data_IF_418070950659
#
_entry.id   IF_418070950659
#
_cell.length_a   1.000
_cell.length_b   1.000
_cell.length_c   1.000
_cell.angle_alpha   90.00
_cell.angle_beta   90.00
_cell.angle_gamma   90.00
#
_symmetry.space_group_name_H-M   'P 1'
#
loop_
_entity.id
_entity.type
_entity.pdbx_description
1 polymer ?
#
# COMPACT_ATOMS: atom_id res chain seq x y z
N UNK A 1 42.71 -15.91 -25.81
CA UNK A 1 41.61 -15.23 -25.71
C UNK A 1 41.23 -15.08 -23.93
N UNK A 2 40.63 -13.43 -24.08
CA UNK A 2 39.74 -13.39 -22.81
C UNK A 2 37.99 -14.06 -23.42
N UNK A 3 37.81 -14.28 -22.59
CA UNK A 3 36.42 -14.40 -22.84
C UNK A 3 35.41 -13.11 -22.26
N UNK A 4 34.32 -13.20 -23.51
CA UNK A 4 33.21 -11.91 -22.81
C UNK A 4 33.06 -12.07 -21.19
N UNK A 5 33.11 -12.81 -20.40
CA UNK A 5 32.64 -12.99 -18.74
C UNK A 5 34.19 -12.66 -18.01
N UNK A 6 35.15 -12.53 -18.77
CA UNK A 6 36.12 -12.19 -17.91
C UNK A 6 36.68 -10.73 -18.27
N UNK A 7 36.04 -10.23 -19.28
CA UNK A 7 36.23 -8.71 -19.49
C UNK A 7 35.40 -7.58 -18.88
N UNK A 8 33.82 -8.70 -18.41
CA UNK A 8 32.64 -8.18 -17.74
C UNK A 8 33.08 -7.99 -16.20
N UNK A 9 33.74 -9.12 -16.05
CA UNK A 9 34.13 -9.16 -14.51
C UNK A 9 35.24 -8.00 -14.51
N UNK A 10 36.54 -7.39 -15.12
CA UNK A 10 37.13 -6.33 -14.89
C UNK A 10 36.01 -4.97 -15.09
N UNK A 11 35.43 -5.27 -16.08
CA UNK A 11 34.88 -3.25 -16.03
C UNK A 11 34.02 -3.69 -14.83
N UNK A 12 33.33 -4.37 -14.01
CA UNK A 12 32.35 -3.93 -12.53
C UNK A 12 32.90 -2.89 -11.93
N UNK A 13 34.24 -2.84 -11.11
CA UNK A 13 34.23 -1.90 -10.62
C UNK A 13 34.14 -0.60 -11.28
N UNK A 14 34.13 0.17 -12.48
CA UNK A 14 34.40 1.19 -13.32
C UNK A 14 32.91 1.11 -13.87
N UNK A 15 32.23 -0.05 -14.20
CA UNK A 15 30.19 0.37 -14.04
C UNK A 15 29.36 0.80 -13.11
N UNK A 16 30.02 0.26 -11.94
CA UNK A 16 29.70 0.17 -10.48
C UNK A 16 30.18 2.05 -10.17
N UNK A 17 31.47 2.69 -10.61
CA UNK A 17 31.67 3.98 -10.33
C UNK A 17 31.09 4.80 -11.92
N UNK A 18 30.59 4.82 -12.46
CA UNK A 18 30.01 5.54 -13.83
C UNK A 18 28.33 5.13 -13.29
N UNK A 19 28.11 4.28 -12.71
CA UNK A 19 26.82 4.19 -12.17
C UNK A 19 25.62 5.19 -11.22
N UNK A 20 26.97 5.45 -10.19
CA UNK A 20 27.03 6.31 -8.96
C UNK A 20 27.01 7.75 -9.54
N UNK A 21 28.06 8.14 -10.65
CA UNK A 21 28.29 9.35 -10.90
C UNK A 21 27.18 10.00 -12.07
N UNK A 22 26.30 9.16 -12.81
CA UNK A 22 25.16 9.13 -13.51
C UNK A 22 23.92 9.36 -12.65
N UNK A 23 24.05 8.09 -11.82
CA UNK A 23 23.00 8.75 -10.77
C UNK A 23 23.00 9.89 -9.83
N UNK A 24 24.40 10.80 -9.91
CA UNK A 24 24.49 11.89 -8.77
C UNK A 24 24.21 12.96 -10.58
N UNK A 25 24.11 12.97 -11.10
CA UNK A 25 24.36 13.36 -12.25
C UNK A 25 22.89 13.71 -12.95
N UNK A 26 22.14 12.87 -13.52
CA UNK A 26 20.61 12.73 -13.06
C UNK A 26 20.08 13.18 -12.56
N UNK A 27 20.33 12.72 -11.04
CA UNK A 27 19.25 13.33 -10.30
C UNK A 27 19.52 14.68 -9.82
N UNK A 28 20.57 15.48 -10.33
CA UNK A 28 20.57 16.97 -10.03
C UNK A 28 20.53 17.78 -11.17
N UNK A 29 20.20 16.94 -12.52
CA UNK A 29 20.14 17.27 -13.67
C UNK A 29 18.81 17.25 -13.82
N UNK A 30 17.87 16.25 -13.96
CA UNK A 30 16.19 15.93 -13.55
C UNK A 30 15.08 16.91 -13.08
N UNK A 31 15.79 16.92 -12.29
CA UNK A 31 15.06 17.89 -10.95
C UNK A 31 15.48 19.64 -11.31
N UNK A 32 16.39 20.11 -11.83
CA UNK A 32 16.80 21.70 -12.82
C UNK A 32 15.65 21.29 -14.16
N UNK A 33 16.02 20.30 -14.82
CA UNK A 33 14.87 20.54 -15.86
C UNK A 33 13.40 20.37 -15.55
N UNK A 34 12.98 19.59 -14.61
CA UNK A 34 11.42 19.60 -14.35
C UNK A 34 11.49 21.14 -13.89
N UNK A 35 11.94 21.78 -13.21
CA UNK A 35 11.86 23.13 -12.49
C UNK A 35 11.82 24.44 -14.01
N UNK A 36 12.60 24.08 -14.88
CA UNK A 36 12.59 24.56 -16.06
C UNK A 36 11.40 24.73 -16.96
N UNK A 37 10.99 23.13 -17.58
CA UNK A 37 10.01 22.91 -18.23
C UNK A 37 8.93 23.04 -18.03
N UNK A 38 8.29 23.98 -17.00
CA UNK A 38 6.96 23.73 -16.04
C UNK A 38 6.60 24.84 -15.08
N UNK A 39 6.85 25.89 -15.67
CA UNK A 39 6.72 27.48 -14.45
C UNK A 39 4.99 27.37 -13.80
N UNK A 40 4.15 26.82 -14.07
CA UNK A 40 2.88 26.62 -13.41
C UNK A 40 2.93 25.41 -12.33
N UNK A 41 4.10 24.39 -12.49
CA UNK A 41 3.71 23.31 -11.38
C UNK A 41 4.20 23.68 -10.40
N UNK A 42 3.08 24.23 -9.33
CA UNK A 42 3.23 24.45 -8.14
C UNK A 42 3.48 23.21 -7.03
N UNK A 43 4.73 22.96 -7.02
CA UNK A 43 5.19 21.84 -6.32
C UNK A 43 5.27 22.58 -4.09
N UNK A 44 4.56 23.39 -4.25
CA UNK A 44 4.07 23.64 -2.85
C UNK A 44 4.18 22.57 -1.85
N UNK A 45 2.89 21.86 -2.22
CA UNK A 45 2.61 19.94 -1.33
C UNK A 45 4.24 19.76 -1.33
N UNK A 46 5.09 19.18 -2.28
CA UNK A 46 6.11 18.29 -2.37
C UNK A 46 7.26 19.77 -1.43
N UNK A 47 7.08 20.86 -1.55
CA UNK A 47 7.83 21.13 -0.33
C UNK A 47 7.60 21.80 1.05
N UNK A 48 5.96 21.38 0.89
CA UNK A 48 5.45 21.83 2.50
C UNK A 48 5.13 20.44 2.73
N UNK A 49 5.73 19.72 2.77
CA UNK A 49 5.84 18.28 3.55
C UNK A 49 6.88 17.73 3.64
N UNK A 50 8.64 18.12 3.55
CA UNK A 50 9.47 18.27 4.13
C UNK A 50 9.58 19.37 5.05
N UNK A 51 8.43 19.88 5.78
CA UNK A 51 8.18 20.71 6.79
C UNK A 51 7.35 20.02 7.84
N UNK A 52 6.77 18.77 7.21
CA UNK A 52 6.08 17.92 7.72
C UNK A 52 6.91 16.71 7.46
N UNK A 53 8.23 16.83 8.14
CA UNK A 53 8.98 15.74 8.82
C UNK A 53 8.23 14.47 9.36
N UNK A 54 8.19 13.15 8.98
CA UNK A 54 8.40 12.29 9.49
C UNK A 54 8.79 12.46 10.66
N UNK A 55 9.13 13.47 11.97
CA UNK A 55 9.82 12.78 13.00
C UNK A 55 9.86 11.23 13.49
N UNK A 56 10.21 10.61 12.40
CA UNK A 56 11.17 9.44 12.86
C UNK A 56 12.36 10.03 13.60
N UNK A 57 12.32 10.35 14.93
CA UNK A 57 13.02 10.74 15.77
C UNK A 57 14.15 9.88 15.48
N UNK A 58 15.03 10.32 14.46
CA UNK A 58 16.32 9.95 14.18
C UNK A 58 17.46 11.52 15.34
N UNK A 59 16.68 11.31 16.34
CA UNK A 59 17.31 12.07 17.46
C UNK A 59 18.94 11.17 17.39
N UNK A 60 19.84 11.72 17.00
CA UNK A 60 21.12 11.40 17.70
C UNK A 60 21.05 10.61 18.59
N UNK A 61 21.36 10.00 18.87
CA UNK A 61 22.34 9.16 20.64
C UNK A 61 21.95 10.22 21.82
N UNK A 62 20.87 10.06 22.63
CA UNK A 62 20.48 10.42 23.91
C UNK A 62 21.65 10.71 24.80
N UNK A 63 22.30 11.82 24.95
CA UNK A 63 23.01 11.74 26.09
C UNK A 63 22.65 11.32 27.50
N UNK A 64 22.90 10.71 27.99
CA UNK A 64 22.90 10.59 29.68
C UNK A 64 21.52 9.81 30.05
N UNK A 65 20.61 8.32 29.36
CA UNK A 65 19.93 8.24 30.19
C UNK A 65 20.13 6.50 30.21
N UNK A 66 20.52 6.15 31.75
CA UNK A 66 21.27 5.00 32.14
C UNK A 66 20.68 4.95 33.88
N UNK A 67 19.53 3.98 33.67
CA UNK A 67 19.68 3.60 34.93
C UNK A 67 20.64 2.34 35.08
N UNK A 68 21.10 2.68 36.64
CA UNK A 68 22.51 1.79 36.88
C UNK A 68 22.22 0.55 37.21
N UNK A 69 21.14 0.58 38.00
CA UNK A 69 20.40 -0.88 38.89
C UNK A 69 19.22 -1.19 38.15
N UNK A 70 18.99 -2.42 38.34
CA UNK A 70 17.56 -3.13 37.70
C UNK A 70 16.51 -2.14 38.91
N UNK A 71 15.69 -1.59 38.59
CA UNK A 71 14.64 -1.27 39.25
C UNK A 71 12.96 -2.08 38.66
N UNK A 72 12.10 -2.43 39.86
CA UNK A 72 10.96 -3.00 39.12
C UNK A 72 9.69 -2.00 39.29
N UNK A 73 9.20 -1.84 38.21
CA UNK A 73 8.06 -0.70 37.94
C UNK A 73 6.91 -1.37 37.15
N UNK A 74 5.63 -1.87 37.70
CA UNK A 74 5.02 -3.01 37.27
C UNK A 74 3.33 -2.08 36.93
N UNK A 75 3.71 -0.81 37.65
CA UNK A 75 2.20 0.00 37.52
C UNK A 75 2.88 1.53 37.87
N UNK A 76 1.95 2.60 37.57
CA UNK A 76 1.97 3.74 38.48
C UNK A 76 2.20 4.13 39.83
N UNK A 77 1.94 3.22 40.29
CA UNK A 77 1.68 3.32 41.80
C UNK A 77 3.67 2.45 42.31
N UNK A 78 4.34 2.72 41.05
CA UNK A 78 5.72 2.22 41.86
C UNK A 78 6.32 3.62 41.98
N UNK A 79 6.95 3.25 43.08
CA UNK A 79 7.80 4.77 44.10
C UNK A 79 9.21 5.11 42.91
N UNK A 80 9.35 6.19 42.66
CA UNK A 80 10.64 6.93 42.13
C UNK A 80 11.66 6.94 42.91
N UNK A 81 12.94 6.46 42.29
CA UNK A 81 14.11 6.54 42.26
C UNK A 81 14.81 7.75 41.92
N UNK A 82 15.93 8.69 42.12
CA UNK A 82 16.27 9.97 40.85
C UNK A 82 16.81 9.22 39.62
N UNK A 83 17.40 8.03 39.56
CA UNK A 83 17.26 7.39 38.21
C UNK A 83 16.00 6.99 37.19
N UNK A 84 14.98 7.01 38.04
CA UNK A 84 13.38 6.78 37.58
C UNK A 84 12.93 7.74 36.79
N UNK A 85 12.94 9.14 37.93
CA UNK A 85 12.67 9.96 37.70
C UNK A 85 13.43 10.83 36.40
N UNK A 86 14.50 10.96 36.49
CA UNK A 86 14.97 11.45 35.52
C UNK A 86 14.99 10.78 33.74
N UNK A 87 14.69 8.99 34.04
CA UNK A 87 14.40 8.72 33.09
C UNK A 87 12.62 8.69 32.20
N UNK A 88 11.90 9.02 33.24
CA UNK A 88 10.69 9.30 33.26
C UNK A 88 10.42 10.81 32.22
N UNK A 89 11.19 11.47 33.25
CA UNK A 89 11.05 13.12 32.37
C UNK A 89 11.54 13.26 30.88
N UNK A 90 12.51 12.62 30.66
CA UNK A 90 13.33 12.58 29.45
C UNK A 90 12.17 11.80 28.63
N UNK A 91 11.59 10.88 28.79
CA UNK A 91 10.34 10.60 28.22
C UNK A 91 9.37 11.42 27.92
N UNK A 92 9.31 12.71 28.60
CA UNK A 92 8.49 13.55 28.22
C UNK A 92 8.90 15.06 27.87
N UNK A 93 10.81 15.06 28.43
CA UNK A 93 11.14 16.00 27.65
C UNK A 93 12.47 15.79 27.23
N UNK A 94 12.26 15.20 25.73
CA UNK A 94 13.68 14.68 25.02
C UNK A 94 14.92 15.99 25.24
N UNK A 95 14.25 17.14 24.92
CA UNK A 95 15.56 17.91 24.77
C UNK A 95 16.36 18.41 25.91
N UNK A 96 17.57 18.61 26.10
CA UNK A 96 18.34 18.79 27.20
C UNK A 96 17.92 19.99 27.89
N UNK A 97 17.96 21.39 27.47
CA UNK A 97 17.40 22.81 27.42
C UNK A 97 16.09 22.20 28.74
N UNK A 98 15.12 21.35 27.81
CA UNK A 98 13.70 21.14 28.12
C UNK A 98 13.87 20.68 29.71
N UNK A 99 14.71 19.19 29.71
CA UNK A 99 14.53 18.26 30.40
C UNK A 99 15.67 19.31 31.97
N UNK A 100 16.22 19.67 31.52
CA UNK A 100 17.20 20.58 32.65
C UNK A 100 16.39 21.38 33.41
N UNK A 101 15.47 22.14 32.58
CA UNK A 101 14.63 23.20 33.23
C UNK A 101 13.44 22.67 33.85
N UNK A 102 12.45 21.92 33.38
CA UNK A 102 11.93 21.17 33.81
C UNK A 102 12.38 20.82 35.34
N UNK A 103 13.62 19.61 34.84
CA UNK A 103 14.06 18.62 36.27
C UNK A 103 14.86 19.91 37.73
N UNK A 104 15.34 21.00 36.98
CA UNK A 104 15.73 21.83 38.38
C UNK A 104 14.48 22.51 38.59
N UNK A 105 13.51 22.71 38.24
CA UNK A 105 12.41 24.17 38.56
C UNK A 105 11.57 23.21 39.08
N UNK A 106 10.76 22.40 38.93
CA UNK A 106 9.85 21.55 39.60
C UNK A 106 9.98 20.45 39.91
N UNK A 107 11.09 19.97 39.59
CA UNK A 107 11.23 17.73 40.87
C UNK A 107 12.05 17.94 41.65
N UNK A 108 12.28 18.73 42.08
CA UNK A 108 13.35 18.70 43.31
C UNK A 108 12.89 17.93 44.66
N UNK A 109 11.58 18.01 44.75
CA UNK A 109 10.82 17.13 46.17
C UNK A 109 10.24 15.67 45.44
N UNK A 110 10.75 15.65 44.30
CA UNK A 110 9.64 14.22 43.55
C UNK A 110 10.08 13.09 44.16
N UNK A 111 11.00 12.77 44.50
CA UNK A 111 12.06 11.71 44.38
C UNK A 111 10.87 10.97 45.55
N UNK A 112 10.67 9.52 45.43
CA UNK A 112 9.58 8.71 46.45
C UNK A 112 8.51 8.68 46.31
N UNK A 113 7.93 9.60 45.19
CA UNK A 113 6.52 10.15 44.74
C UNK A 113 6.27 8.92 43.50
N UNK A 114 5.15 8.08 43.40
CA UNK A 114 4.78 7.42 42.25
C UNK A 114 4.23 8.69 41.03
N UNK A 115 4.04 7.60 39.96
CA UNK A 115 3.56 7.96 38.52
C UNK A 115 2.66 9.17 38.40
N UNK A 116 1.79 9.00 39.10
CA UNK A 116 0.26 9.47 39.37
C UNK A 116 0.57 10.98 40.59
N UNK A 117 1.34 10.67 41.39
CA UNK A 117 1.43 11.90 42.33
C UNK A 117 2.37 13.29 41.01
N UNK A 118 3.54 12.53 40.70
CA UNK A 118 4.35 13.37 40.17
C UNK A 118 3.68 14.15 38.50
N UNK A 119 3.13 13.61 37.99
CA UNK A 119 1.88 13.99 37.04
C UNK A 119 1.09 14.41 37.16
N UNK A 120 0.44 14.83 38.31
CA UNK A 120 -0.42 16.04 38.99
C UNK A 120 0.32 16.94 39.68
N UNK A 121 1.57 16.90 40.14
CA UNK A 121 1.77 18.02 40.58
C UNK A 121 3.06 18.69 38.94
N UNK A 122 3.01 18.04 38.20
CA UNK A 122 3.90 18.43 36.99
C UNK A 122 2.74 19.39 36.10
N UNK A 123 1.85 18.93 36.22
CA UNK A 123 0.60 19.28 35.55
C UNK A 123 0.33 20.86 36.06
N UNK A 124 0.13 20.69 37.78
CA UNK A 124 -0.34 22.23 37.91
C UNK A 124 0.62 23.03 38.55
N UNK A 125 2.11 22.26 37.90
CA UNK A 125 2.85 23.39 38.24
C UNK A 125 3.05 24.35 36.60
N UNK A 126 3.48 23.85 35.82
CA UNK A 126 3.51 24.10 34.24
C UNK A 126 2.53 24.57 34.08
N UNK A 127 0.97 24.64 34.27
CA UNK A 127 -0.08 25.26 34.18
C UNK A 127 -0.42 26.83 34.75
N UNK A 128 0.63 26.61 36.07
CA UNK A 128 0.62 27.77 36.59
C UNK A 128 2.01 28.71 36.30
N UNK A 129 2.54 28.39 35.53
CA UNK A 129 4.24 28.98 35.09
C UNK A 129 3.80 29.59 33.50
N UNK A 130 2.57 28.87 32.87
CA UNK A 130 2.61 28.99 31.41
C UNK A 130 1.76 30.57 31.98
N UNK A 131 0.42 30.09 32.84
CA UNK A 131 -0.74 31.68 33.60
C UNK A 131 0.50 32.36 33.33
N UNK A 132 1.20 32.25 34.80
CA UNK A 132 2.09 33.46 34.79
C UNK A 132 3.28 34.33 33.64
N UNK A 133 4.02 33.37 32.93
CA UNK A 133 4.87 33.67 32.09
C UNK A 133 4.58 34.19 30.63
N UNK A 134 3.32 33.36 30.43
CA UNK A 134 2.73 33.68 28.89
C UNK A 134 3.68 33.90 28.11
N UNK A 135 4.78 32.60 28.34
CA UNK A 135 5.54 32.94 27.52
C UNK A 135 5.62 31.63 26.63
N UNK A 136 6.25 31.30 24.82
CA UNK A 136 6.35 29.99 24.07
C UNK A 136 6.79 29.07 24.79
N UNK A 137 7.76 29.23 25.33
CA UNK A 137 8.66 27.87 26.05
C UNK A 137 8.28 27.52 27.24
N UNK A 138 7.54 27.96 28.17
CA UNK A 138 6.50 27.47 29.14
C UNK A 138 5.49 26.59 28.12
N UNK A 139 4.75 26.96 27.13
CA UNK A 139 3.75 26.66 26.35
C UNK A 139 3.86 25.06 25.39
N UNK A 140 5.18 25.51 25.25
CA UNK A 140 5.55 23.98 24.43
C UNK A 140 5.94 23.13 25.50
N UNK A 141 6.45 23.68 26.88
CA UNK A 141 6.40 22.14 27.72
C UNK A 141 5.11 21.57 28.43
N UNK A 142 3.71 22.71 28.21
CA UNK A 142 2.78 21.96 28.61
C UNK A 142 2.16 21.30 27.61
N UNK A 143 2.47 21.39 26.28
CA UNK A 143 2.13 20.72 25.06
C UNK A 143 2.91 19.44 25.28
N UNK A 144 4.09 19.42 25.19
CA UNK A 144 4.79 17.48 25.71
C UNK A 144 4.27 17.07 26.67
N UNK A 145 3.76 17.80 27.95
CA UNK A 145 3.18 16.72 28.64
C UNK A 145 2.23 16.63 28.79
N UNK A 146 0.81 17.42 27.94
CA UNK A 146 -0.27 17.05 27.86
C UNK A 146 -0.31 15.58 26.63
N UNK A 147 0.63 16.25 25.52
CA UNK A 147 0.85 14.77 24.34
C UNK A 147 1.50 13.50 25.53
N UNK A 148 2.22 13.59 26.59
CA UNK A 148 2.93 12.41 26.91
C UNK A 148 1.34 12.19 27.85
N UNK A 149 0.24 12.34 28.69
CA UNK A 149 -0.96 12.28 28.90
C UNK A 149 -1.52 11.23 27.88
N UNK A 150 -1.90 12.04 26.85
CA UNK A 150 -3.15 11.12 25.88
C UNK A 150 -2.33 10.55 25.55
N UNK A 151 -0.79 10.28 25.09
CA UNK A 151 -0.63 8.95 25.46
C UNK A 151 0.35 8.30 26.51
N UNK A 152 -0.20 8.15 27.19
CA UNK A 152 0.01 6.87 28.15
C UNK A 152 -1.87 6.40 28.42
N UNK A 153 -2.53 7.60 28.73
CA UNK A 153 -4.00 6.67 28.62
C UNK A 153 -4.28 6.22 26.94
N UNK A 154 -3.68 6.41 25.89
CA UNK A 154 -3.79 5.58 24.98
C UNK A 154 -3.13 4.06 25.41
N UNK A 155 -1.67 4.11 26.27
CA UNK A 155 -1.00 3.04 26.01
C UNK A 155 -1.71 1.90 27.10
N UNK A 156 -2.39 2.43 27.98
CA UNK A 156 -3.73 1.90 29.43
C UNK A 156 -4.40 1.30 28.72
N UNK A 157 -5.32 1.75 27.09
CA UNK A 157 -6.25 1.28 26.68
C UNK A 157 -5.54 0.66 25.12
N UNK A 158 -4.40 -0.11 24.84
CA UNK A 158 -3.95 -0.65 23.76
C UNK A 158 -4.43 -1.66 23.99
N UNK A 159 -4.53 -2.53 25.08
CA UNK A 159 -5.06 -3.86 24.80
C UNK A 159 -6.97 -4.08 25.38
N UNK A 160 -7.44 -2.83 26.14
CA UNK A 160 -8.63 -3.24 25.97
C UNK A 160 -9.50 -3.06 25.10
N UNK A 161 -10.28 -3.74 25.15
CA UNK A 161 -12.12 -4.39 24.35
C UNK A 161 -12.75 -3.09 24.56
N UNK A 162 -13.01 -2.43 25.12
CA UNK A 162 -13.84 -1.97 26.08
C UNK A 162 -14.31 -0.83 25.04
N UNK A 163 -13.27 0.09 24.47
CA UNK A 163 -14.12 1.14 23.71
C UNK A 163 -13.34 0.75 22.23
N UNK A 164 -13.48 -0.09 21.86
CA UNK A 164 -12.73 -0.86 20.43
C UNK A 164 -14.19 -1.18 20.30
N UNK A 165 -14.39 -0.44 18.51
CA UNK A 165 -15.50 -0.97 17.36
C UNK A 165 -15.59 -2.38 16.75
N UNK A 166 -14.76 -2.73 16.67
CA UNK A 166 -14.64 -4.83 16.82
C UNK A 166 -13.59 -5.06 18.14
N UNK A 167 -14.90 -5.37 19.22
CA UNK A 167 -13.72 -6.25 20.08
C UNK A 167 -12.79 -7.16 19.83
N UNK A 168 -12.88 -8.13 19.23
CA UNK A 168 -12.37 -9.09 18.73
C UNK A 168 -10.97 -8.90 17.83
N UNK A 169 -10.84 -7.70 17.29
CA UNK A 169 -9.94 -7.34 16.65
C UNK A 169 -8.20 -7.02 17.72
N UNK A 170 -8.74 -7.08 18.87
CA UNK A 170 -7.49 -6.82 20.04
C UNK A 170 -6.35 -7.80 20.14
N UNK A 171 -7.67 -9.06 20.28
CA UNK A 171 -6.36 -10.70 20.88
C UNK A 171 -6.70 -11.35 19.93
N UNK A 172 -5.51 -12.54 19.60
CA UNK A 172 -5.60 -13.63 18.78
C UNK A 172 -6.54 -14.47 18.92
N UNK A 173 -7.55 -14.69 17.68
CA UNK A 173 -8.52 -15.90 17.91
C UNK A 173 -7.80 -17.35 18.49
N UNK A 174 -8.19 -17.89 19.62
CA UNK A 174 -7.64 -18.93 20.26
C UNK A 174 -8.67 -20.05 20.62
N UNK A 175 -9.08 -21.09 19.66
CA UNK A 175 -10.11 -22.26 20.38
C UNK A 175 -9.96 -22.61 21.88
N UNK A 176 -8.66 -22.75 22.18
CA UNK A 176 -8.36 -23.58 23.32
C UNK A 176 -8.49 -22.49 24.82
N UNK A 177 -8.81 -21.23 24.45
CA UNK A 177 -8.87 -20.37 25.29
C UNK A 177 -9.82 -20.90 26.31
N UNK A 178 -9.56 -20.45 28.12
CA UNK A 178 -10.95 -21.05 28.47
C UNK A 178 -11.92 -19.66 28.52
N UNK A 179 -11.84 -18.57 28.29
CA UNK A 179 -12.52 -17.56 28.40
C UNK A 179 -13.48 -17.02 27.00
N UNK A 180 -12.35 -17.03 26.22
CA UNK A 180 -12.98 -16.48 25.00
C UNK A 180 -12.72 -17.63 23.48
N UNK A 181 -12.85 -18.56 23.63
CA UNK A 181 -13.26 -19.62 22.60
C UNK A 181 -13.44 -19.02 21.06
N UNK A 182 -12.19 -18.91 20.48
CA UNK A 182 -12.54 -18.36 18.95
C UNK A 182 -11.98 -18.77 17.88
N UNK A 183 -12.71 -19.57 17.08
CA UNK A 183 -12.38 -20.15 15.87
C UNK A 183 -11.56 -18.76 14.64
N UNK A 184 -10.35 -19.04 14.37
CA UNK A 184 -9.46 -17.94 13.57
C UNK A 184 -10.10 -18.07 12.35
N UNK A 185 -11.07 -19.47 11.77
CA UNK A 185 -11.55 -19.63 10.70
C UNK A 185 -12.97 -19.15 10.38
N UNK A 186 -13.52 -18.24 11.63
CA UNK A 186 -14.78 -18.09 11.57
C UNK A 186 -14.82 -16.06 11.99
N UNK A 187 -13.72 -15.64 11.62
CA UNK A 187 -13.19 -15.04 12.17
C UNK A 187 -13.58 -13.74 10.82
N UNK A 188 -13.82 -11.90 10.62
CA UNK A 188 -13.85 -11.49 9.83
C UNK A 188 -12.67 -10.48 10.22
N UNK A 189 -11.52 -9.76 9.68
CA UNK A 189 -10.78 -9.43 10.01
C UNK A 189 -10.67 -7.91 9.52
N UNK A 190 -11.54 -6.84 10.05
CA UNK A 190 -11.93 -5.90 10.27
C UNK A 190 -12.29 -5.15 11.57
N UNK A 191 -11.68 -3.84 11.93
CA UNK A 191 -11.59 -3.12 12.67
C UNK A 191 -12.80 -1.82 13.10
N UNK A 192 -13.28 -1.83 11.76
CA UNK A 192 -14.06 -0.72 11.76
C UNK A 192 -15.15 -1.12 10.45
N UNK A 193 -16.13 -0.81 10.62
CA UNK A 193 -17.13 -0.88 9.15
C UNK A 193 -16.90 1.24 8.65
N UNK A 194 -16.94 0.73 6.96
CA UNK A 194 -17.02 2.00 6.81
C UNK A 194 -18.00 2.00 5.47
N UNK A 195 -19.35 2.33 5.60
CA UNK A 195 -20.85 1.97 4.84
C UNK A 195 -20.72 2.78 3.80
N UNK A 196 -19.82 2.50 2.55
CA UNK A 196 -19.76 3.35 1.47
C UNK A 196 -20.61 3.11 0.15
N UNK A 197 -21.18 2.21 0.38
CA UNK A 197 -21.78 0.96 -0.56
C UNK A 197 -23.30 0.66 -0.41
N UNK A 198 -24.08 0.78 -1.61
CA UNK A 198 -24.94 0.37 -1.94
C UNK A 198 -25.33 -0.20 -3.26
N UNK A 199 -26.68 -0.75 -3.61
CA UNK A 199 -26.69 -1.39 -4.86
C UNK A 199 -26.74 0.04 -6.07
N UNK A 200 -27.17 1.44 -5.82
CA UNK A 200 -26.79 1.89 -6.71
C UNK A 200 -25.29 2.75 -6.99
N UNK A 201 -24.44 2.37 -6.19
CA UNK A 201 -22.62 3.16 -6.03
C UNK A 201 -22.25 2.59 -7.20
N UNK A 202 -21.65 2.77 -8.15
CA UNK A 202 -21.20 2.68 -9.41
C UNK A 202 -19.67 1.69 -8.90
N UNK A 203 -19.22 0.83 -9.34
CA UNK A 203 -18.28 0.09 -8.55
C UNK A 203 -17.28 -0.16 -10.11
N UNK A 204 -16.35 -0.09 -9.77
CA UNK A 204 -15.17 -0.55 -11.70
C UNK A 204 -14.35 -1.33 -10.40
N UNK A 205 -13.58 -2.69 -11.11
CA UNK A 205 -12.75 -2.69 -10.77
C UNK A 205 -11.72 -3.20 -11.63
N UNK A 206 -10.31 -3.30 -11.43
CA UNK A 206 -9.15 -3.80 -11.99
C UNK A 206 -8.21 -4.68 -11.15
N UNK A 207 -7.26 -5.42 -11.29
CA UNK A 207 -6.47 -6.20 -11.49
C UNK A 207 -6.09 -7.70 -11.31
N UNK A 208 -5.56 -8.55 -10.63
CA UNK A 208 -5.13 -9.59 -10.90
C UNK A 208 -6.38 -10.52 -11.16
N UNK A 209 -5.92 -11.95 -11.40
CA UNK A 209 -7.35 -12.81 -11.86
C UNK A 209 -8.49 -12.58 -10.62
N UNK A 210 -7.67 -12.69 -9.52
CA UNK A 210 -8.90 -12.51 -8.14
C UNK A 210 -9.78 -11.48 -8.15
N UNK A 211 -9.34 -10.09 -8.73
CA UNK A 211 -9.89 -8.70 -9.14
C UNK A 211 -11.20 -9.40 -9.99
N UNK A 212 -11.27 -10.53 -11.07
CA UNK A 212 -12.21 -11.08 -11.97
C UNK A 212 -13.27 -11.99 -11.35
N UNK A 213 -12.72 -12.52 -9.82
CA UNK A 213 -13.66 -13.13 -9.07
C UNK A 213 -14.64 -12.08 -8.45
N UNK A 214 -14.02 -11.12 -8.07
CA UNK A 214 -14.79 -10.04 -7.43
C UNK A 214 -15.65 -8.98 -8.44
N UNK A 215 -15.48 -9.06 -9.82
CA UNK A 215 -15.99 -8.64 -10.64
C UNK A 215 -17.42 -9.23 -10.97
N UNK A 216 -16.96 -10.20 -11.17
CA UNK A 216 -18.48 -11.75 -11.32
C UNK A 216 -19.13 -11.72 -10.03
N UNK A 217 -18.56 -11.63 -9.01
CA UNK A 217 -19.89 -11.45 -7.62
C UNK A 217 -20.44 -10.59 -7.20
N UNK A 218 -19.69 -9.02 -7.51
CA UNK A 218 -20.57 -7.97 -7.71
C UNK A 218 -21.23 -7.68 -8.70
N UNK A 219 -21.45 -8.62 -10.15
CA UNK A 219 -22.66 -8.33 -10.66
C UNK A 219 -23.46 -9.70 -10.32
N UNK A 220 -22.88 -11.15 -9.90
CA UNK A 220 -23.91 -12.13 -9.44
C UNK A 220 -25.19 -11.20 -7.99
N UNK A 221 -24.36 -10.46 -7.20
CA UNK A 221 -25.05 -9.83 -6.22
C UNK A 221 -25.41 -9.08 -6.26
N UNK A 222 -26.00 -8.13 -7.59
CA UNK A 222 -27.05 -7.56 -8.54
C UNK A 222 -26.24 -5.96 -7.46
N UNK A 223 -25.23 -5.67 -7.35
CA UNK A 223 -24.47 -4.30 -6.90
C UNK A 223 -23.83 -3.71 -8.47
N UNK A 224 -24.04 -2.27 -8.43
CA UNK A 224 -23.85 -1.65 -9.74
C UNK A 224 -22.15 -1.15 -10.67
N UNK A 225 -21.80 -2.47 -10.69
CA UNK A 225 -20.56 -3.08 -11.20
C UNK A 225 -20.58 -2.60 -12.98
N UNK A 226 -20.22 -1.63 -13.41
CA UNK A 226 -19.92 -0.51 -14.26
C UNK A 226 -19.46 -1.76 -15.37
N UNK A 227 -20.08 -1.56 -16.61
CA UNK A 227 -19.61 -2.41 -17.54
C UNK A 227 -19.53 -1.08 -19.08
N UNK A 228 -18.45 -0.70 -19.55
CA UNK A 228 -18.04 0.33 -20.41
C UNK A 228 -17.47 -0.47 -22.38
N UNK A 229 -16.87 -1.89 -21.79
CA UNK A 229 -16.45 -2.69 -22.45
C UNK A 229 -16.70 -4.21 -21.92
N UNK A 230 -16.86 -5.09 -23.28
CA UNK A 230 -17.45 -6.34 -23.21
C UNK A 230 -15.75 -7.29 -23.28
N UNK A 231 -16.23 -8.36 -22.55
CA UNK A 231 -15.14 -9.78 -22.56
C UNK A 231 -14.88 -10.08 -24.22
N UNK A 232 -15.70 -9.67 -25.27
CA UNK A 232 -15.41 -9.96 -26.71
C UNK A 232 -16.34 -8.76 -28.00
N UNK A 233 -15.73 -8.72 -28.34
CA UNK A 233 -16.39 -7.55 -29.06
C UNK A 233 -17.18 -8.97 -29.99
N UNK A 234 -18.23 -7.88 -30.89
CA UNK A 234 -19.66 -8.29 -31.38
C UNK A 234 -19.25 -9.41 -32.41
N UNK A 235 -18.29 -8.82 -33.39
CA UNK A 235 -17.73 -9.18 -34.64
C UNK A 235 -17.01 -10.63 -34.52
N UNK A 236 -15.96 -10.99 -33.03
CA UNK A 236 -15.10 -11.83 -32.93
C UNK A 236 -13.95 -11.09 -33.64
N UNK A 237 -13.40 -9.54 -33.45
CA UNK A 237 -12.29 -9.35 -33.32
C UNK A 237 -11.56 -9.50 -32.35
N UNK A 238 -12.03 -9.56 -31.28
CA UNK A 238 -11.39 -9.76 -29.95
C UNK A 238 -11.82 -10.59 -28.82
N UNK A 239 -11.22 -11.20 -28.15
CA UNK A 239 -11.81 -11.95 -27.49
C UNK A 239 -10.62 -11.83 -26.02
N UNK A 240 -11.42 -12.27 -24.65
CA UNK A 240 -10.14 -12.56 -23.47
C UNK A 240 -10.08 -14.02 -23.66
N UNK A 241 -8.94 -14.19 -23.45
CA UNK A 241 -9.28 -15.80 -23.29
C UNK A 241 -9.46 -16.87 -22.25
N UNK A 242 -9.70 -16.41 -21.44
CA UNK A 242 -10.67 -17.20 -19.75
C UNK A 242 -11.62 -16.28 -19.90
N UNK A 243 -12.54 -15.99 -20.69
CA UNK A 243 -13.97 -15.50 -20.66
C UNK A 243 -15.05 -16.16 -19.96
N UNK A 244 -15.56 -15.61 -19.07
CA UNK A 244 -17.07 -16.44 -19.02
C UNK A 244 -18.04 -15.65 -18.89
N UNK A 245 -19.24 -15.99 -18.97
CA UNK A 245 -20.42 -15.48 -19.41
C UNK A 245 -20.38 -13.96 -19.14
N UNK A 246 -19.82 -14.02 -17.61
CA UNK A 246 -19.72 -12.50 -17.05
C UNK A 246 -18.44 -11.80 -17.15
N UNK A 247 -19.07 -10.77 -18.05
CA UNK A 247 -17.50 -9.86 -18.05
C UNK A 247 -16.40 -9.57 -17.01
N UNK A 248 -15.52 -9.50 -17.03
CA UNK A 248 -13.93 -10.54 -16.42
C UNK A 248 -13.34 -8.33 -15.83
N UNK A 249 -14.02 -7.19 -16.31
CA UNK A 249 -13.64 -6.00 -15.97
C UNK A 249 -14.71 -5.17 -16.08
N UNK A 250 -14.40 -3.85 -15.63
CA UNK A 250 -15.30 -2.82 -15.96
C UNK A 250 -14.74 -2.18 -17.85
N UNK A 251 -13.65 -2.18 -18.55
CA UNK A 251 -13.53 -2.16 -20.14
C UNK A 251 -12.28 -2.88 -20.63
N UNK A 252 -12.62 -3.82 -20.51
CA UNK A 252 -11.60 -5.34 -21.56
C UNK A 252 -10.03 -4.92 -21.40
N UNK A 253 -9.72 -3.95 -20.25
CA UNK A 253 -8.47 -3.73 -20.30
C UNK A 253 -7.30 -4.90 -19.48
N UNK A 254 -7.75 -6.48 -19.69
CA UNK A 254 -7.26 -7.40 -19.20
C UNK A 254 -6.94 -7.78 -17.47
N UNK A 255 -6.04 -8.71 -17.26
CA UNK A 255 -6.25 -8.57 -15.91
C UNK A 255 -4.64 -7.76 -15.68
N UNK A 256 -4.64 -6.99 -14.50
CA UNK A 256 -3.88 -5.86 -14.17
C UNK A 256 -3.02 -6.58 -13.04
N UNK A 257 -1.36 -6.98 -12.57
CA UNK A 257 -0.93 -7.31 -11.52
C UNK A 257 -0.26 -6.09 -10.52
N UNK A 258 0.47 -5.47 -11.06
CA UNK A 258 1.25 -4.48 -10.64
C UNK A 258 0.79 -3.22 -10.47
N UNK A 259 1.54 -2.28 -9.65
CA UNK A 259 1.47 -0.50 -9.03
C UNK A 259 1.11 0.29 -10.75
N UNK A 260 2.81 -0.26 -11.17
CA UNK A 260 2.89 0.52 -12.83
C UNK A 260 1.72 0.24 -13.57
N UNK A 261 1.48 -0.62 -13.94
CA UNK A 261 0.50 -1.14 -14.99
C UNK A 261 -1.02 -0.32 -14.28
N UNK A 262 -1.15 -0.44 -13.19
CA UNK A 262 -2.49 0.27 -12.87
C UNK A 262 -2.41 1.71 -12.88
N UNK A 263 -1.11 2.47 -12.86
CA UNK A 263 -0.97 3.91 -13.27
C UNK A 263 -0.95 4.10 -14.54
N UNK A 264 -0.11 3.63 -15.27
CA UNK A 264 0.08 3.35 -16.94
C UNK A 264 -2.11 3.39 -17.76
N UNK A 265 -3.13 2.20 -16.87
CA UNK A 265 -4.11 2.56 -17.25
C UNK A 265 -4.85 3.59 -17.41
N UNK A 266 -4.27 4.49 -16.20
CA UNK A 266 -5.60 5.76 -16.15
C UNK A 266 -4.66 7.01 -17.02
N UNK A 267 -3.07 6.80 -16.93
CA UNK A 267 -2.47 7.47 -17.50
C UNK A 267 -2.85 7.25 -19.07
N UNK A 268 -3.09 6.34 -19.45
CA UNK A 268 -3.32 6.00 -21.08
C UNK A 268 -5.13 6.79 -21.14
N UNK A 269 -6.09 6.27 -20.35
CA UNK A 269 -7.29 6.46 -20.68
C UNK A 269 -7.36 8.11 -20.51
N UNK A 270 -6.15 9.09 -20.02
CA UNK A 270 -6.29 10.56 -19.33
C UNK A 270 -5.54 10.96 -20.71
N UNK A 271 -5.08 9.98 -21.20
CA UNK A 271 -4.13 10.65 -22.88
C UNK A 271 -2.47 11.35 -21.87
N UNK A 272 -2.20 10.94 -20.65
CA UNK A 272 -1.47 11.82 -19.84
C UNK A 272 0.07 11.02 -20.73
N UNK A 273 0.06 10.01 -20.97
CA UNK A 273 0.34 8.78 -21.53
C UNK A 273 0.48 8.01 -22.73
N UNK A 274 0.87 8.08 -24.00
CA UNK A 274 0.92 7.16 -24.83
C UNK A 274 1.97 5.42 -24.47
N UNK A 275 1.29 4.79 -24.90
CA UNK A 275 2.01 3.28 -24.13
C UNK A 275 2.20 2.56 -25.79
N UNK A 276 3.45 1.95 -26.67
CA UNK A 276 3.54 1.75 -27.55
C UNK A 276 3.03 0.72 -28.05
N UNK A 277 2.49 0.58 -29.16
CA UNK A 277 1.37 -0.29 -29.65
C UNK A 277 2.45 -1.41 -29.97
N UNK A 278 3.19 -2.41 -29.56
CA UNK A 278 3.90 -3.53 -29.86
C UNK A 278 2.42 -4.94 -29.37
N UNK A 279 2.48 -5.55 -30.46
CA UNK A 279 2.05 -6.98 -29.87
C UNK A 279 3.21 -7.92 -30.11
N UNK A 280 2.31 -8.90 -29.05
CA UNK A 280 3.49 -10.51 -29.24
C UNK A 280 2.26 -11.34 -29.96
N UNK A 281 2.62 -12.32 -30.40
CA UNK A 281 2.00 -13.69 -30.90
C UNK A 281 2.11 -14.49 -29.79
N UNK A 282 0.25 -15.48 -30.10
CA UNK A 282 0.31 -16.26 -29.24
C UNK A 282 -0.28 -17.82 -29.94
N UNK A 283 -0.31 -18.86 -29.86
CA UNK A 283 -1.23 -19.85 -30.55
C UNK A 283 -1.86 -20.11 -29.67
N UNK A 284 -3.12 -20.04 -29.53
CA UNK A 284 -4.52 -20.12 -28.77
C UNK A 284 -5.51 -21.00 -29.43
N UNK A 285 -5.81 -22.11 -29.42
CA UNK A 285 -6.80 -23.12 -29.69
C UNK A 285 -6.67 -23.58 -30.84
N UNK A 286 -5.13 -23.76 -31.72
CA UNK A 286 -4.80 -24.10 -32.76
C UNK A 286 -4.75 -22.62 -33.65
N UNK A 287 -5.05 -21.11 -33.39
CA UNK A 287 -5.20 -20.27 -33.79
C UNK A 287 -4.22 -19.09 -33.55
N UNK A 288 -3.65 -18.40 -34.31
CA UNK A 288 -2.63 -17.35 -34.37
C UNK A 288 -3.45 -16.10 -33.60
N UNK A 289 -2.93 -15.55 -32.35
CA UNK A 289 -3.64 -14.21 -31.59
C UNK A 289 -1.90 -12.95 -30.93
N UNK A 290 -3.15 -12.25 -31.63
CA UNK A 290 -2.18 -10.77 -31.01
C UNK A 290 -2.53 -10.33 -29.80
N UNK A 291 -1.41 -10.50 -28.52
CA UNK A 291 -2.20 -10.06 -27.41
C UNK A 291 -0.79 -8.40 -27.36
N UNK A 292 -1.61 -7.41 -26.68
CA UNK A 292 -0.99 -6.62 -25.94
C UNK A 292 -0.37 -6.52 -24.52
N UNK A 293 1.09 -5.91 -24.32
CA UNK A 293 1.17 -6.37 -23.01
C UNK A 293 0.25 -5.49 -21.66
N UNK A 294 0.02 -4.60 -22.25
CA UNK A 294 -0.81 -3.90 -20.84
C UNK A 294 -2.36 -4.22 -21.12
N UNK A 295 -2.66 -5.51 -22.03
CA UNK A 295 -4.41 -6.09 -21.99
C UNK A 295 -4.06 -7.01 -22.05
N UNK A 296 -3.70 -7.81 -20.96
CA UNK A 296 -3.30 -9.12 -20.53
C UNK A 296 -4.40 -9.75 -20.66
N UNK A 297 -4.21 -10.98 -21.25
CA UNK A 297 -5.61 -12.32 -21.87
C UNK A 297 -6.27 -11.68 -22.46
N UNK A 298 -6.21 -10.21 -23.34
CA UNK A 298 -7.23 -9.61 -24.46
C UNK A 298 -6.79 -10.43 -25.88
N UNK A 299 -7.33 -11.12 -26.56
CA UNK A 299 -6.29 -11.56 -27.74
C UNK A 299 -7.48 -10.97 -28.57
N UNK A 300 -6.26 -10.76 -29.66
CA UNK A 300 -6.74 -9.96 -31.14
C UNK A 300 -7.07 -11.13 -32.42
N UNK A 301 -7.24 -11.12 -33.32
CA UNK A 301 -7.57 -12.12 -34.28
C UNK A 301 -6.65 -11.45 -35.90
N UNK A 302 -6.29 -10.01 -35.45
CA UNK A 302 -5.24 -9.59 -36.40
C UNK A 302 -4.76 -7.98 -35.58
N UNK A 303 -3.49 -7.84 -36.26
CA UNK A 303 -3.23 -6.57 -35.72
C UNK A 303 -4.09 -5.46 -35.95
N UNK A 304 -4.90 -5.02 -37.13
CA UNK A 304 -5.47 -4.47 -37.94
C UNK A 304 -7.05 -4.27 -36.54
N UNK A 305 -7.13 -5.43 -36.27
CA UNK A 305 -8.47 -5.69 -35.36
C UNK A 305 -7.76 -4.84 -33.90
N UNK A 306 -6.88 -4.64 -33.66
CA UNK A 306 -6.18 -4.00 -32.32
C UNK A 306 -6.29 -2.75 -32.60
N UNK A 307 -5.85 -1.95 -33.67
CA UNK A 307 -5.70 -0.62 -34.04
C UNK A 307 -7.21 -0.25 -34.53
N UNK A 308 -8.24 -0.77 -34.55
CA UNK A 308 -9.52 -0.55 -34.94
C UNK A 308 -10.07 -0.55 -33.41
N UNK A 309 -9.95 -1.07 -32.22
CA UNK A 309 -10.66 -1.07 -31.01
C UNK A 309 -9.82 -0.37 -30.78
N UNK A 310 -8.40 0.27 -30.75
CA UNK A 310 -7.41 1.13 -29.67
C UNK A 310 -8.78 2.30 -29.27
N UNK A 311 -8.83 2.73 -30.37
CA UNK A 311 -9.60 4.21 -29.64
C UNK A 311 -11.44 4.24 -28.37
N UNK A 312 -11.88 3.04 -29.60
CA UNK A 312 -12.82 2.55 -28.72
C UNK A 312 -12.70 2.34 -27.27
N UNK A 313 -11.76 1.21 -26.93
CA UNK A 313 -11.39 0.63 -25.82
C UNK A 313 -10.74 2.22 -24.86
N UNK A 314 -9.97 3.15 -25.03
CA UNK A 314 -9.52 4.33 -24.35
C UNK A 314 -10.52 4.99 -24.23
N UNK A 315 -11.80 5.38 -25.00
CA UNK A 315 -12.99 5.71 -24.80
C UNK A 315 -13.64 4.59 -23.38
N UNK A 316 -14.45 3.65 -23.53
CA UNK A 316 -14.45 3.15 -22.71
C UNK A 316 -13.72 2.94 -21.32
N UNK A 317 -12.49 2.71 -21.03
CA UNK A 317 -11.77 3.14 -19.80
C UNK A 317 -12.01 4.47 -19.27
N UNK A 318 -11.84 5.71 -20.43
CA UNK A 318 -12.25 6.48 -19.80
C UNK A 318 -13.32 7.02 -19.40
N UNK A 319 -14.52 6.60 -19.43
CA UNK A 319 -16.33 6.64 -19.02
C UNK A 319 -15.97 5.57 -17.98
N UNK A 320 -15.46 4.50 -17.74
CA UNK A 320 -16.07 3.82 -16.10
C UNK A 320 -15.00 4.71 -15.36
N UNK A 321 -13.92 5.71 -15.66
CA UNK A 321 -12.95 5.99 -14.66
C UNK A 321 -14.13 7.37 -14.47
N UNK A 322 -14.12 8.27 -15.13
CA UNK A 322 -15.05 9.28 -14.83
C UNK A 322 -17.14 8.83 -13.95
N UNK A 323 -17.07 8.02 -14.32
CA UNK A 323 -18.34 7.73 -14.00
C UNK A 323 -18.64 6.88 -12.19
N UNK A 324 -17.76 6.17 -12.11
CA UNK A 324 -17.47 5.50 -11.06
C UNK A 324 -17.08 6.01 -9.49
N UNK A 325 -18.34 5.47 -8.31
CA UNK A 325 -18.41 6.03 -7.31
C UNK A 325 -17.18 5.50 -6.59
N UNK A 326 -16.59 4.18 -6.69
CA UNK A 326 -15.69 3.51 -5.81
C UNK A 326 -14.66 3.01 -7.11
N UNK A 327 -13.30 2.90 -6.90
CA UNK A 327 -12.28 1.71 -8.13
C UNK A 327 -11.44 0.60 -6.89
N UNK A 328 -12.16 -0.30 -6.92
CA UNK A 328 -11.29 -1.50 -6.42
C UNK A 328 -10.20 -2.17 -7.06
N UNK A 329 -8.69 -1.79 -6.75
CA UNK A 329 -8.10 -2.15 -7.24
C UNK A 329 -7.24 -3.57 -6.26
N UNK A 330 -7.35 -4.67 -7.93
CA UNK A 330 -6.41 -5.48 -6.33
C UNK A 330 -4.99 -5.98 -7.01
N UNK A 331 -3.72 -5.71 -6.18
CA UNK A 331 -2.32 -5.81 -6.38
C UNK A 331 -1.91 -7.51 -6.67
N UNK A 332 -1.10 -7.60 -7.28
CA UNK A 332 -0.67 -9.16 -8.05
C UNK A 332 0.82 -9.79 -7.30
N UNK A 333 1.24 -8.81 -8.38
CA UNK A 333 2.78 -9.32 -8.60
C UNK A 333 3.64 -8.16 -8.07
N UNK A 334 5.18 -8.30 -7.72
CA UNK A 334 6.22 -7.31 -7.61
C UNK A 334 7.36 -7.03 -8.23
N UNK A 335 6.95 -8.68 -8.96
CA UNK A 335 8.51 -8.67 -10.25
C UNK A 335 7.55 -8.14 -11.00
N UNK A 336 8.21 -7.64 -11.92
CA UNK A 336 7.90 -6.48 -13.05
C UNK A 336 8.69 -6.62 -14.05
N UNK A 337 8.47 -6.63 -15.67
CA UNK A 337 9.01 -6.27 -16.85
C UNK A 337 8.75 -5.14 -17.51
N UNK A 338 9.48 -4.48 -18.17
CA UNK A 338 9.28 -3.22 -19.02
C UNK A 338 10.22 -3.27 -20.59
N UNK A 339 9.52 -2.55 -21.00
CA UNK A 339 10.57 -1.97 -22.44
C UNK A 339 11.82 -1.15 -22.16
N UNK A 340 13.16 -1.66 -22.16
CA UNK A 340 14.50 -0.53 -22.08
C UNK A 340 13.91 0.74 -22.46
N UNK A 341 13.25 0.73 -23.62
CA UNK A 341 12.89 1.90 -24.46
C UNK A 341 12.75 3.07 -23.24
N UNK A 342 11.42 3.13 -23.04
CA UNK A 342 10.20 3.97 -22.27
C UNK A 342 10.04 3.27 -21.01
N UNK A 343 10.79 2.75 -20.80
CA UNK A 343 10.37 2.01 -19.21
C UNK A 343 8.57 1.79 -18.77
N UNK A 344 7.78 1.53 -19.95
CA UNK A 344 6.38 1.03 -19.97
C UNK A 344 6.57 -0.51 -19.36
N UNK A 345 5.85 -0.89 -18.65
CA UNK A 345 6.02 -1.65 -17.85
C UNK A 345 4.91 -2.78 -18.25
N UNK A 346 4.98 -4.22 -18.45
CA UNK A 346 3.63 -4.97 -18.60
C UNK A 346 2.69 -5.54 -17.25
N UNK A 347 1.40 -5.94 -17.64
CA UNK A 347 0.56 -6.37 -16.79
C UNK A 347 1.34 -7.85 -16.09
N UNK A 348 2.02 -8.74 -17.05
CA UNK A 348 2.54 -9.75 -16.60
C UNK A 348 4.00 -9.65 -17.27
N UNK A 349 4.78 -10.78 -16.63
CA UNK A 349 6.04 -11.28 -17.74
C UNK A 349 5.35 -11.88 -19.02
N UNK A 350 6.15 -11.10 -19.96
CA UNK A 350 6.35 -11.68 -21.13
C UNK A 350 7.02 -13.44 -21.79
N UNK A 351 6.19 -14.05 -21.64
CA UNK A 351 6.55 -15.08 -22.15
C UNK A 351 7.13 -15.31 -23.54
N UNK A 352 6.63 -14.49 -24.62
CA UNK A 352 7.06 -14.67 -25.70
C UNK A 352 7.41 -13.33 -26.39
N UNK A 353 8.23 -12.41 -25.96
CA UNK A 353 8.74 -11.18 -26.32
C UNK A 353 10.57 -11.46 -27.25
N UNK A 354 10.79 -10.54 -27.93
CA UNK A 354 12.24 -10.02 -28.31
C UNK A 354 13.09 -9.60 -26.81
N UNK A 355 13.84 -10.73 -26.25
CA UNK A 355 14.88 -10.35 -24.88
C UNK A 355 15.68 -9.41 -25.34
N UNK A 356 15.94 -8.68 -26.34
CA UNK A 356 16.43 -7.56 -26.52
C UNK A 356 15.67 -6.29 -26.23
N UNK A 357 14.47 -6.56 -26.29
CA UNK A 357 13.51 -5.14 -25.69
C UNK A 357 13.35 -5.00 -24.47
N UNK A 358 13.64 -6.06 -23.92
CA UNK A 358 12.98 -5.94 -22.37
C UNK A 358 13.94 -6.10 -21.13
N UNK A 359 13.45 -5.64 -19.86
CA UNK A 359 14.25 -5.47 -18.75
C UNK A 359 13.05 -5.92 -17.51
N UNK A 360 13.63 -6.66 -16.43
CA UNK A 360 12.77 -6.80 -15.26
C UNK A 360 13.42 -6.36 -13.94
N UNK A 361 12.38 -6.28 -13.00
CA UNK A 361 13.30 -5.48 -11.59
C UNK A 361 12.04 -5.95 -10.73
N UNK A 362 12.61 -6.13 -9.36
CA UNK A 362 11.74 -6.19 -8.36
C UNK A 362 11.40 -4.46 -7.74
N UNK A 363 10.57 -4.46 -7.38
CA UNK A 363 10.27 -3.12 -6.59
C UNK A 363 9.86 -3.14 -5.60
N UNK A 364 10.23 -1.85 -5.12
CA UNK A 364 10.38 -1.83 -3.39
C UNK A 364 8.94 -1.34 -3.25
N UNK A 365 8.81 -1.48 -1.62
CA UNK A 365 7.71 -0.32 -1.11
C UNK A 365 7.18 0.58 -1.72
N UNK A 366 8.53 1.72 -1.11
CA UNK A 366 8.31 2.97 -2.01
C UNK A 366 7.68 3.19 -3.67
N UNK A 367 8.09 2.49 -4.30
CA UNK A 367 8.00 2.75 -5.82
C UNK A 367 6.99 2.23 -5.94
N UNK A 368 6.02 1.00 -5.03
CA UNK A 368 4.71 0.39 -5.12
C UNK A 368 4.03 1.78 -4.83
N UNK A 369 4.31 2.62 -3.82
CA UNK A 369 3.33 3.31 -3.12
C UNK A 369 3.26 4.74 -4.10
N UNK A 370 4.65 5.23 -4.51
CA UNK A 370 4.41 6.18 -5.87
C UNK A 370 3.83 6.36 -6.88
N UNK A 371 3.79 4.69 -7.37
CA UNK A 371 2.43 4.36 -8.66
C UNK A 371 1.18 4.78 -8.12
N UNK A 372 0.97 4.38 -7.20
CA UNK A 372 -0.80 3.83 -6.69
C UNK A 372 -0.68 5.94 -6.38
N UNK A 373 -0.12 6.46 -5.54
CA UNK A 373 -0.23 8.03 -5.25
C UNK A 373 -0.43 8.86 -6.58
N UNK A 374 0.53 8.07 -7.94
CA UNK A 374 0.51 9.62 -8.85
C UNK A 374 -0.92 9.24 -9.75
N UNK A 375 -1.10 7.67 -9.86
CA UNK A 375 -2.16 6.76 -10.37
C UNK A 375 -3.82 7.27 -9.38
N UNK A 376 -3.64 8.01 -8.13
CA UNK A 376 -4.80 8.58 -7.53
C UNK A 376 -4.59 9.61 -7.92
N UNK A 377 -3.70 10.35 -7.77
CA UNK A 377 -3.76 12.05 -8.34
C UNK A 377 -3.95 12.25 -9.61
N UNK A 378 -3.82 11.37 -10.31
CA UNK A 378 -4.11 11.36 -12.33
C UNK A 378 -5.76 11.25 -12.04
N UNK A 379 -6.45 10.21 -11.51
CA UNK A 379 -7.84 9.98 -11.65
C UNK A 379 -8.44 10.86 -10.79
N UNK A 380 -8.04 11.74 -9.97
CA UNK A 380 -8.84 12.55 -9.01
C UNK A 380 -8.52 13.76 -9.72
N UNK A 381 -7.68 14.20 -10.68
CA UNK A 381 -7.84 15.25 -11.42
C UNK A 381 -8.97 15.01 -12.08
N UNK A 382 -9.81 13.96 -12.65
CA UNK A 382 -10.76 13.96 -13.50
C UNK A 382 -12.25 13.65 -12.78
N UNK A 383 -12.14 13.08 -11.79
CA UNK A 383 -13.34 12.12 -10.86
C UNK A 383 -12.23 12.14 -9.54
N UNK A 384 -12.74 13.84 -8.95
CA UNK A 384 -12.28 14.38 -7.54
C UNK A 384 -12.66 13.37 -6.26
N UNK A 385 -13.98 12.76 -6.57
CA UNK A 385 -14.92 11.95 -5.27
C UNK A 385 -14.47 10.85 -5.14
N UNK A 386 -14.02 10.00 -6.16
CA UNK A 386 -13.64 8.46 -5.67
C UNK A 386 -13.38 7.88 -5.04
N UNK A 387 -13.64 6.68 -4.18
CA UNK A 387 -13.51 6.37 -3.39
C UNK A 387 -12.46 4.95 -3.78
N UNK A 388 -11.03 4.89 -3.36
CA UNK A 388 -10.34 4.23 -3.57
C UNK A 388 -10.33 2.52 -2.40
N UNK A 389 -10.49 1.43 -3.01
CA UNK A 389 -10.51 -0.22 -2.47
C UNK A 389 -9.21 -0.20 -2.58
N UNK A 390 -8.24 -0.38 -2.11
CA UNK A 390 -7.21 -1.56 -2.16
C UNK A 390 -7.09 -2.28 -1.31
N UNK A 391 -7.08 -3.71 -2.49
CA UNK A 391 -6.71 -4.98 -1.57
C UNK A 391 -5.62 -6.04 -2.34
N UNK A 392 -5.10 -7.22 -1.61
CA UNK A 392 -3.89 -8.05 -2.31
C UNK A 392 -4.33 -9.20 -2.05
N UNK A 393 -3.95 -9.14 -3.67
CA UNK A 393 -4.38 -11.18 -4.42
C UNK A 393 -3.77 -12.07 -3.36
N UNK A 394 -4.36 -13.40 -3.22
CA UNK A 394 -3.90 -14.27 -2.50
C UNK A 394 -3.16 -15.12 -3.42
N UNK A 395 -3.14 -15.00 -4.62
CA UNK A 395 -2.70 -15.93 -5.76
C UNK A 395 -1.41 -15.94 -5.55
N UNK A 396 -0.68 -17.61 -5.46
CA UNK A 396 1.02 -17.04 -5.58
C UNK A 396 1.61 -16.84 -6.99
N UNK A 397 2.59 -16.40 -6.65
CA UNK A 397 3.70 -16.30 -8.28
C UNK A 397 3.48 -17.38 -8.91
N UNK A 398 3.22 -17.39 -10.32
CA UNK A 398 3.42 -18.43 -11.42
C UNK A 398 4.43 -18.91 -11.54
N UNK A 399 5.59 -18.01 -11.65
CA UNK A 399 7.40 -18.19 -11.41
C UNK A 399 7.22 -17.27 -11.18
N UNK A 400 8.82 -17.10 -10.92
CA UNK A 400 9.42 -16.03 -10.45
C UNK A 400 11.07 -15.97 -11.72
N UNK A 401 11.58 -14.80 -12.05
CA UNK A 401 12.85 -14.67 -12.50
C UNK A 401 14.04 -14.50 -11.75
N UNK A 402 13.90 -14.61 -10.05
CA UNK A 402 15.26 -14.89 -8.81
C UNK A 402 15.38 -16.25 -8.49
N UNK A 403 14.95 -17.36 -9.67
CA UNK A 403 15.26 -18.58 -9.29
C UNK A 403 16.69 -19.33 -8.99
N UNK A 404 17.42 -18.28 -9.31
CA UNK A 404 19.17 -18.06 -8.96
C UNK A 404 18.87 -18.55 -7.92
N UNK A 405 18.78 -16.90 -7.02
CA UNK A 405 18.71 -16.48 -5.85
C UNK A 405 18.27 -17.31 -4.49
N UNK A 406 16.43 -17.45 -5.14
CA UNK A 406 16.02 -18.19 -4.14
C UNK A 406 14.49 -18.94 -4.74
N UNK A 407 13.61 -19.76 -3.89
CA UNK A 407 12.75 -20.71 -4.40
C UNK A 407 11.43 -19.66 -4.55
N UNK A 408 10.54 -20.20 -5.29
CA UNK A 408 9.66 -19.54 -5.90
C UNK A 408 8.62 -18.89 -4.65
N UNK A 409 8.51 -19.78 -3.62
CA UNK A 409 7.67 -19.71 -2.20
C UNK A 409 8.37 -18.48 -1.46
N UNK A 410 9.57 -18.44 -1.58
CA UNK A 410 10.51 -17.32 -0.65
C UNK A 410 9.87 -16.02 -1.42
N UNK A 411 10.29 -16.34 -2.96
CA UNK A 411 9.77 -14.95 -3.68
C UNK A 411 8.45 -14.35 -3.89
N UNK A 412 7.24 -15.28 -3.40
CA UNK A 412 6.15 -15.03 -3.14
C UNK A 412 5.92 -14.26 -2.08
N UNK A 413 6.16 -15.09 -1.11
CA UNK A 413 6.55 -14.78 0.31
C UNK A 413 6.92 -13.02 0.19
N UNK A 414 7.88 -12.79 -0.27
CA UNK A 414 8.66 -11.41 -0.40
C UNK A 414 8.02 -10.37 -1.49
N UNK A 415 7.21 -10.96 -2.50
CA UNK A 415 6.14 -10.38 -3.35
C UNK A 415 4.89 -9.79 -2.43
N UNK A 416 4.38 -10.56 -1.30
CA UNK A 416 3.04 -10.32 -1.31
C UNK A 416 3.11 -9.57 0.28
N UNK A 417 4.91 -9.77 1.20
CA UNK A 417 5.04 -8.83 1.78
C UNK A 417 5.06 -6.77 1.47
N UNK A 418 5.54 -7.57 0.46
CA UNK A 418 6.21 -5.86 0.10
C UNK A 418 4.93 -5.07 -0.50
N UNK A 419 3.95 -5.79 -1.04
CA UNK A 419 2.32 -5.13 -1.75
C UNK A 419 1.72 -4.77 -0.80
N UNK A 420 1.65 -5.85 0.43
CA UNK A 420 0.72 -5.37 1.62
C UNK A 420 1.24 -4.34 2.56
N UNK A 421 2.64 -3.94 2.73
CA UNK A 421 3.18 -2.74 2.74
C UNK A 421 2.67 -1.74 2.27
N UNK A 422 3.02 -1.47 1.19
CA UNK A 422 2.81 -0.39 0.05
C UNK A 422 1.18 -0.43 -0.11
N UNK A 423 0.35 -1.11 0.34
CA UNK A 423 -1.29 -1.36 0.39
C UNK A 423 -1.89 -0.39 1.35
N UNK A 424 -1.04 -0.54 2.81
CA UNK A 424 -1.09 0.27 4.03
C UNK A 424 -0.32 1.60 3.67
N UNK A 425 1.05 1.65 3.86
CA UNK A 425 1.44 3.02 2.95
C UNK A 425 0.35 3.76 2.29
N UNK A 426 0.15 3.50 1.06
CA UNK A 426 -1.08 4.13 0.38
C UNK A 426 -2.38 4.45 0.94
N UNK A 427 -2.88 3.57 1.58
CA UNK A 427 -4.11 4.16 2.45
C UNK A 427 -4.28 5.45 3.75
N UNK A 428 -2.14 4.72 4.03
CA UNK A 428 -2.18 5.96 4.98
C UNK A 428 -1.86 7.13 4.52
N UNK A 429 -1.44 7.67 3.39
CA UNK A 429 -0.94 8.71 2.67
C UNK A 429 -2.02 9.32 1.98
N UNK A 430 -2.96 8.16 1.14
CA UNK A 430 -3.82 8.75 0.28
C UNK A 430 -5.48 8.89 1.05
N UNK A 431 -5.94 9.98 1.04
CA UNK A 431 -7.05 10.10 1.54
C UNK A 431 -8.02 9.36 0.92
N UNK A 432 -9.15 9.12 1.08
CA UNK A 432 -10.25 7.86 1.20
C UNK A 432 -10.29 7.03 0.03
N UNK A 433 -9.39 6.71 0.77
CA UNK A 433 -8.51 4.83 -0.28
C UNK A 433 -8.29 4.15 1.53
N UNK A 434 -9.15 2.88 1.23
CA UNK A 434 -9.15 1.93 2.27
C UNK A 434 -8.49 1.23 1.98
N UNK A 435 -7.87 -0.06 3.11
CA UNK A 435 -7.40 -1.20 2.86
C UNK A 435 -8.75 -2.24 3.10
N UNK A 436 -8.92 -3.05 2.01
CA UNK A 436 -9.81 -4.37 2.25
C UNK A 436 -9.10 -6.31 2.48
N UNK A 437 -8.89 -6.48 3.76
CA UNK A 437 -8.40 -7.67 4.14
C UNK A 437 -8.50 -9.27 3.12
N UNK A 438 -8.76 -9.04 2.08
CA UNK A 438 -9.08 -10.19 1.47
C UNK A 438 -8.43 -11.13 1.47
N UNK A 439 -7.12 -10.78 1.36
CA UNK A 439 -5.60 -11.60 1.19
C UNK A 439 -5.39 -12.09 2.48
N UNK A 440 -5.55 -11.61 4.06
CA UNK A 440 -5.64 -12.17 4.90
C UNK A 440 -6.81 -13.38 4.93
N UNK A 441 -8.07 -13.00 5.40
CA UNK A 441 -9.09 -13.80 4.72
C UNK A 441 -8.82 -15.25 4.27
N UNK A 442 -8.63 -15.03 2.95
CA UNK A 442 -8.46 -16.37 2.31
C UNK A 442 -6.76 -17.00 2.60
N UNK A 443 -5.78 -16.40 2.95
CA UNK A 443 -4.49 -17.01 3.23
C UNK A 443 -4.53 -17.36 5.19
N UNK A 444 -4.94 -17.11 5.80
CA UNK A 444 -5.28 -16.66 7.56
C UNK A 444 -6.41 -17.54 7.87
N UNK A 445 -7.41 -16.84 7.46
CA UNK A 445 -8.98 -17.19 8.31
C UNK A 445 -10.07 -17.98 7.61
N UNK A 446 -9.11 -19.15 6.63
CA UNK A 446 -10.58 -19.57 5.71
C UNK A 446 -9.42 -21.33 5.86
N UNK A 447 -10.27 -21.82 6.17
CA UNK A 447 -9.91 -23.55 6.86
C UNK A 447 -9.56 -24.53 5.14
N UNK A 448 -10.48 -23.91 4.44
CA UNK A 448 -9.69 -24.83 2.81
C UNK A 448 -9.60 -23.59 1.84
N UNK A 449 -8.70 -22.69 1.88
CA UNK A 449 -8.88 -21.75 1.14
C UNK A 449 -8.74 -22.01 -0.53
N UNK A 450 -7.95 -23.25 -1.16
CA UNK A 450 -7.71 -23.25 -2.34
C UNK A 450 -8.46 -24.49 -2.58
N UNK A 451 -8.03 -23.99 -4.26
CA UNK A 451 -8.93 -25.53 -5.36
C UNK A 451 -7.32 -26.58 -5.15
N UNK A 452 -7.85 -27.37 -5.67
CA UNK A 452 -6.79 -28.35 -6.28
C UNK A 452 -5.73 -28.09 -6.23
N UNK A 453 -5.53 -26.98 -7.08
CA UNK A 453 -4.10 -26.56 -7.73
C UNK A 453 -3.22 -25.79 -6.69
N UNK A 454 -4.29 -25.53 -5.80
CA UNK A 454 -3.66 -25.33 -4.50
C UNK A 454 -3.02 -23.63 -4.30
N UNK A 455 -3.75 -23.06 -5.55
CA UNK A 455 -3.08 -21.45 -5.89
C UNK A 455 -4.15 -20.77 -6.29
N UNK A 456 -5.51 -21.30 -6.25
CA UNK A 456 -6.36 -20.50 -6.94
C UNK A 456 -7.50 -20.47 -5.79
N UNK A 457 -8.22 -19.78 -5.82
CA UNK A 457 -9.10 -19.75 -4.19
C UNK A 457 -9.98 -20.70 -4.40
N UNK A 458 -10.75 -21.29 -3.36
CA UNK A 458 -11.89 -22.10 -3.15
C UNK A 458 -12.96 -21.39 -3.11
N UNK A 459 -14.14 -21.73 -3.32
CA UNK A 459 -15.24 -21.23 -3.33
C UNK A 459 -15.64 -20.56 -1.70
N UNK A 460 -15.30 -21.22 -0.95
CA UNK A 460 -15.50 -21.02 0.80
C UNK A 460 -14.25 -20.02 0.94
N UNK A 461 -13.28 -20.00 0.40
CA UNK A 461 -12.52 -18.80 1.02
C UNK A 461 -12.91 -17.40 -0.49
N UNK A 462 -14.01 -17.38 -1.03
CA UNK A 462 -14.20 -16.33 -2.04
C UNK A 462 -15.63 -16.21 -0.78
N UNK A 463 -16.27 -16.73 -0.66
CA UNK A 463 -17.30 -16.68 0.18
C UNK A 463 -17.53 -15.99 1.35
N UNK A 464 -16.21 -16.23 2.15
CA UNK A 464 -15.93 -15.53 2.96
C UNK A 464 -15.17 -13.91 2.59
N UNK A 465 -14.60 -13.81 1.86
CA UNK A 465 -14.60 -12.14 1.21
C UNK A 465 -15.57 -11.42 1.10
N UNK A 466 -16.51 -12.58 0.44
CA UNK A 466 -17.86 -11.49 0.33
C UNK A 466 -18.81 -11.34 1.10
N UNK A 467 -18.37 -12.19 2.12
CA UNK A 467 -19.05 -11.75 3.75
C UNK A 467 -18.25 -10.36 4.41
N UNK A 468 -17.01 -10.53 4.42
CA UNK A 468 -16.27 -9.25 5.14
C UNK A 468 -16.53 -8.27 4.15
N UNK A 469 -16.71 -8.22 2.97
CA UNK A 469 -16.87 -7.24 2.16
C UNK A 469 -18.13 -6.50 2.50
N UNK A 470 -19.35 -7.00 2.20
CA UNK A 470 -20.46 -6.95 2.79
C UNK A 470 -20.35 -6.17 4.24
N UNK A 471 -19.76 -6.94 5.16
CA UNK A 471 -19.59 -6.53 6.55
C UNK A 471 -18.57 -5.10 7.03
N UNK A 472 -18.13 -4.93 5.68
CA UNK A 472 -17.43 -3.67 5.99
C UNK A 472 -18.01 -2.55 5.12
N UNK A 473 -18.38 -2.97 4.61
CA UNK A 473 -18.57 -1.43 2.90
C UNK A 473 -20.10 -1.41 2.89
N UNK A 474 -21.30 -2.37 2.71
CA UNK A 474 -22.45 -1.83 2.92
C UNK A 474 -23.00 -1.36 3.86
N UNK A 475 -23.97 -0.38 3.35
CA UNK A 475 -25.03 0.95 4.15
C UNK A 475 -26.42 -0.18 4.67
#
# INVERSE_FOLDING_TARGET
MMTIRDIFNELKPFIKKIRNSLFNVIKNTSFYLLRKLNSDFDLSWVNSRNTQNIEQGTNQVKAGVSIKSAVIINNDQALLNQEVLDFYLRGIFPEESAFNHVRNTYCNNMVGLNFEEIDKKLESQLLHNLTEKKDGFSALMCQAFFAHKEKKVSNENAYSTKDKLNPNAVFWPDPTDSKHKRSLYTELPFANQIPLIDKSTKIVSAGSCFATEIAHLLQRTGYNYLIKEQNKSVEGSYEFLDSTELPNSSAAWGTIFNTPSFRQLVEKAFEVRELPRILWTNQHNGKLRYLDPFRENIAFVSPEAYEENYNSHIKAAREAFLEMDIFIITLGLNEVWYFKADGSVFSRSPWRTAPSLVAHKVMSVEENVNDLMLMAQILRAHNPNVSIICTLSPIALHATFRANEQHIVTANAHSKSVLRVAAEEFTKRCKNAYYFPSYEVVTVSTEHPWKANQRHVSKDGVDNVIKLFHQIYSK
#
